data_IF_627868276190
#
_entry.id   IF_627868276190
#
_cell.length_a   1.000
_cell.length_b   1.000
_cell.length_c   1.000
_cell.angle_alpha   90.00
_cell.angle_beta   90.00
_cell.angle_gamma   90.00
#
_symmetry.space_group_name_H-M   'P 1'
#
loop_
_entity.id
_entity.type
_entity.pdbx_description
1 polymer ?
#
# COMPACT_ATOMS: atom_id res chain seq x y z
N UNK A 1 -65.22 -37.85 -46.60
CA UNK A 1 -63.61 -37.65 -46.66
C UNK A 1 -63.18 -36.67 -45.04
N UNK A 2 -62.69 -37.71 -44.36
CA UNK A 2 -61.93 -37.39 -42.82
C UNK A 2 -61.22 -37.04 -42.92
N UNK A 3 -60.67 -35.85 -42.49
CA UNK A 3 -59.19 -35.38 -42.33
C UNK A 3 -58.92 -35.60 -41.26
N UNK A 4 -57.20 -35.77 -41.03
CA UNK A 4 -56.21 -36.24 -39.36
C UNK A 4 -56.38 -35.41 -38.74
N UNK A 5 -56.40 -35.21 -37.66
CA UNK A 5 -56.36 -34.55 -36.78
C UNK A 5 -54.66 -34.70 -36.21
N UNK A 6 -53.73 -33.68 -36.07
CA UNK A 6 -52.90 -33.61 -36.03
C UNK A 6 -52.59 -33.07 -34.52
N UNK A 7 -51.73 -34.28 -33.49
CA UNK A 7 -51.69 -33.86 -32.09
C UNK A 7 -50.39 -33.26 -31.85
N UNK A 8 -49.86 -32.13 -31.25
CA UNK A 8 -48.55 -31.55 -30.94
C UNK A 8 -48.29 -32.23 -29.85
N UNK A 9 -47.20 -32.93 -29.83
CA UNK A 9 -46.25 -33.56 -29.19
C UNK A 9 -45.27 -32.16 -28.41
N UNK A 10 -45.92 -31.84 -27.27
CA UNK A 10 -45.16 -31.22 -26.03
C UNK A 10 -43.92 -31.54 -25.61
N UNK A 11 -42.90 -31.01 -26.17
CA UNK A 11 -41.66 -31.13 -25.84
C UNK A 11 -41.06 -31.14 -24.19
N UNK A 12 -41.19 -31.70 -23.25
CA UNK A 12 -40.42 -31.01 -21.77
C UNK A 12 -39.16 -31.15 -21.97
N UNK A 13 -38.57 -29.47 -22.08
CA UNK A 13 -37.18 -29.12 -21.80
C UNK A 13 -36.91 -29.74 -20.43
N UNK A 14 -36.59 -30.21 -19.47
CA UNK A 14 -35.93 -30.42 -18.49
C UNK A 14 -34.99 -30.12 -18.01
N UNK A 15 -34.69 -28.54 -17.89
CA UNK A 15 -33.54 -27.87 -17.20
C UNK A 15 -33.12 -28.99 -16.46
N UNK A 16 -31.78 -29.43 -16.19
CA UNK A 16 -30.87 -30.01 -14.77
C UNK A 16 -30.74 -28.93 -14.41
N UNK A 17 -30.73 -28.50 -13.27
CA UNK A 17 -30.36 -27.25 -12.57
C UNK A 17 -29.16 -28.47 -11.62
N UNK A 18 -28.03 -28.26 -12.12
CA UNK A 18 -26.50 -28.51 -11.51
C UNK A 18 -26.51 -27.64 -10.37
N UNK A 19 -26.07 -28.65 -9.23
CA UNK A 19 -25.42 -27.83 -8.14
C UNK A 19 -24.44 -26.92 -8.39
N UNK A 20 -24.33 -25.67 -8.04
CA UNK A 20 -22.96 -24.81 -8.18
C UNK A 20 -22.36 -24.87 -6.82
N UNK A 21 -21.44 -25.50 -7.14
CA UNK A 21 -20.60 -25.72 -5.10
C UNK A 21 -20.17 -24.12 -5.32
N UNK A 22 -19.93 -23.56 -4.21
CA UNK A 22 -19.90 -22.19 -3.53
C UNK A 22 -18.25 -22.53 -3.70
N UNK A 23 -17.70 -21.83 -4.93
CA UNK A 23 -16.81 -21.90 -4.99
C UNK A 23 -15.53 -20.90 -3.90
N UNK A 24 -14.61 -21.62 -2.82
CA UNK A 24 -14.21 -20.51 -2.21
C UNK A 24 -13.27 -19.33 -3.38
N UNK A 25 -14.32 -18.38 -3.07
CA UNK A 25 -13.33 -17.61 -3.49
C UNK A 25 -11.99 -17.01 -2.14
N UNK A 26 -11.16 -17.08 -2.79
CA UNK A 26 -9.69 -16.65 -2.44
C UNK A 26 -10.07 -15.10 -2.26
N UNK A 27 -10.50 -14.49 -1.49
CA UNK A 27 -10.36 -13.25 -1.35
C UNK A 27 -9.00 -12.48 -1.91
N UNK A 28 -8.93 -11.89 -3.11
CA UNK A 28 -7.88 -11.46 -3.58
C UNK A 28 -7.32 -10.45 -3.14
N UNK A 29 -6.28 -10.30 -1.92
CA UNK A 29 -5.31 -9.45 -1.24
C UNK A 29 -5.64 -8.62 -2.19
N UNK A 30 -6.69 -7.04 -2.03
CA UNK A 30 -5.88 -6.05 -2.68
C UNK A 30 -4.84 -5.16 -2.10
N UNK A 31 -4.10 -4.77 -2.78
CA UNK A 31 -3.40 -3.32 -2.72
C UNK A 31 -3.52 -2.28 -1.18
N UNK A 32 -5.21 -2.88 -0.90
CA UNK A 32 -5.64 -1.85 0.30
C UNK A 32 -5.39 -2.31 1.30
N UNK A 33 -4.51 -3.10 1.41
CA UNK A 33 -4.98 -3.88 3.12
C UNK A 33 -3.69 -3.32 3.60
N UNK A 34 -2.79 -2.29 3.39
CA UNK A 34 -1.32 -1.90 3.77
C UNK A 34 -1.85 -0.19 4.02
N UNK A 35 -1.39 -0.04 5.32
CA UNK A 35 -1.55 1.50 5.88
C UNK A 35 -0.64 2.27 6.30
N UNK A 36 0.34 3.27 6.45
CA UNK A 36 0.97 3.70 7.01
C UNK A 36 0.86 5.12 7.57
N UNK A 37 1.09 5.72 8.49
CA UNK A 37 0.78 6.76 9.04
C UNK A 37 1.75 7.51 9.93
N UNK A 38 2.94 8.44 9.17
CA UNK A 38 3.73 9.06 9.88
C UNK A 38 3.30 9.33 11.34
N UNK A 39 4.01 9.77 11.96
CA UNK A 39 3.95 10.42 13.24
C UNK A 39 5.10 11.36 13.08
N UNK A 40 6.20 10.55 13.40
CA UNK A 40 7.58 11.93 12.97
C UNK A 40 8.47 11.77 12.14
N UNK A 41 8.49 12.74 11.17
CA UNK A 41 8.66 14.33 11.73
C UNK A 41 6.69 14.67 11.40
N UNK A 42 6.70 15.51 12.08
CA UNK A 42 5.44 16.38 12.15
C UNK A 42 4.75 17.11 11.10
N UNK A 43 3.73 16.95 10.84
CA UNK A 43 3.34 18.27 9.51
C UNK A 43 3.60 19.93 9.70
N UNK A 44 4.29 20.27 8.96
CA UNK A 44 4.54 21.38 8.95
C UNK A 44 6.46 21.66 10.22
N UNK A 45 6.82 20.53 10.73
CA UNK A 45 8.09 20.34 11.19
C UNK A 45 9.36 20.69 10.43
N UNK A 46 9.96 21.78 11.26
CA UNK A 46 11.19 22.27 10.44
C UNK A 46 12.46 21.31 11.03
N UNK A 47 12.97 20.86 9.91
CA UNK A 47 14.65 20.07 10.14
C UNK A 47 15.47 20.69 9.35
N UNK A 48 16.71 20.84 10.30
CA UNK A 48 18.25 21.38 10.26
C UNK A 48 18.80 19.80 9.72
N UNK A 49 19.95 20.11 8.22
CA UNK A 49 20.85 19.66 7.40
C UNK A 49 21.58 19.10 8.52
N UNK A 50 22.02 17.85 8.87
CA UNK A 50 22.91 16.82 9.77
C UNK A 50 22.31 16.92 10.87
N UNK A 51 20.93 17.52 11.61
CA UNK A 51 20.20 16.93 12.66
C UNK A 51 19.54 15.61 12.54
N UNK A 52 19.93 14.86 13.59
CA UNK A 52 19.73 13.40 14.11
C UNK A 52 18.53 13.31 14.16
N UNK A 53 17.17 12.94 13.45
CA UNK A 53 15.48 13.20 13.85
C UNK A 53 14.96 11.31 13.52
N UNK A 54 14.32 11.26 15.11
CA UNK A 54 13.95 9.61 14.92
C UNK A 54 12.63 9.91 13.78
N UNK A 55 12.57 9.09 12.81
CA UNK A 55 11.47 8.86 12.07
C UNK A 55 10.69 7.98 12.43
N UNK A 56 8.98 8.03 12.65
CA UNK A 56 8.28 6.76 13.30
C UNK A 56 7.14 7.15 12.82
N UNK A 57 6.52 5.82 12.60
CA UNK A 57 5.07 5.60 11.87
C UNK A 57 4.44 4.40 12.32
N UNK A 58 3.21 4.80 12.41
CA UNK A 58 2.07 3.49 12.87
C UNK A 58 2.34 2.73 11.63
N UNK A 59 1.91 1.24 11.15
CA UNK A 59 1.23 0.91 9.80
C UNK A 59 0.27 -0.51 10.22
N UNK A 60 -0.33 -0.41 9.36
CA UNK A 60 -1.55 -1.89 9.60
C UNK A 60 -1.08 -2.16 8.10
N UNK A 61 -0.67 -3.54 8.60
CA UNK A 61 -0.25 -4.82 7.50
C UNK A 61 -1.63 -5.60 7.11
N UNK A 62 -0.92 -6.38 5.79
CA UNK A 62 -2.14 -7.57 5.67
C UNK A 62 -1.57 -8.78 6.22
N UNK A 63 -2.82 -9.43 6.14
CA UNK A 63 -2.29 -10.62 6.93
C UNK A 63 -1.61 -11.52 5.87
N UNK A 64 -0.49 -11.32 6.11
CA UNK A 64 0.68 -12.20 5.45
C UNK A 64 1.88 -12.39 6.67
N UNK A 65 2.96 -13.65 6.08
CA UNK A 65 3.64 -13.68 7.24
C UNK A 65 5.12 -12.45 6.70
N UNK A 66 5.00 -11.33 7.92
CA UNK A 66 6.22 -10.62 7.64
C UNK A 66 8.00 -10.55 7.73
N UNK A 67 8.24 -12.44 8.03
CA UNK A 67 8.89 -12.36 8.08
C UNK A 67 9.83 -12.70 6.43
N UNK A 68 9.44 -12.60 5.52
CA UNK A 68 9.61 -12.40 3.85
C UNK A 68 9.47 -10.60 3.71
N UNK A 69 8.54 -10.25 4.31
CA UNK A 69 8.33 -8.65 4.12
C UNK A 69 9.54 -7.90 4.04
N UNK A 70 9.30 -6.61 4.22
CA UNK A 70 10.28 -5.41 4.15
C UNK A 70 9.09 -4.01 4.22
N UNK A 71 9.64 -2.72 5.08
CA UNK A 71 9.08 -1.92 4.83
C UNK A 71 10.16 -0.94 4.20
N UNK A 72 10.07 -0.13 3.06
CA UNK A 72 10.91 0.91 2.94
C UNK A 72 10.75 2.52 2.65
N UNK A 73 11.75 3.21 3.29
CA UNK A 73 11.39 4.50 3.08
C UNK A 73 12.49 5.46 2.10
N UNK A 74 11.08 6.26 1.70
CA UNK A 74 11.88 7.13 0.74
C UNK A 74 11.68 8.54 0.35
N UNK A 75 12.52 9.50 0.25
CA UNK A 75 12.18 10.87 0.56
C UNK A 75 11.84 11.77 -0.76
N UNK A 76 10.64 12.20 -0.44
CA UNK A 76 10.57 12.89 -1.67
C UNK A 76 10.79 14.35 -1.35
N UNK A 77 10.94 15.59 -2.41
CA UNK A 77 11.45 17.12 -1.92
C UNK A 77 10.08 17.97 -2.29
N UNK A 78 8.77 17.41 -3.21
CA UNK A 78 7.61 17.57 -3.82
C UNK A 78 6.55 17.59 -3.45
N UNK A 79 6.56 16.95 -2.33
CA UNK A 79 4.82 16.62 -1.58
C UNK A 79 4.57 15.38 -2.19
N UNK A 80 5.93 14.82 -2.40
CA UNK A 80 5.24 13.03 -2.69
C UNK A 80 5.08 12.64 -4.12
N UNK A 81 5.03 14.02 -5.26
CA UNK A 81 5.46 13.21 -6.63
C UNK A 81 6.31 12.67 -7.42
N UNK A 82 7.81 12.71 -6.51
CA UNK A 82 8.86 12.24 -7.27
C UNK A 82 9.37 11.88 -5.99
N UNK A 83 10.25 10.64 -5.96
CA UNK A 83 10.85 9.83 -5.26
C UNK A 83 12.33 10.53 -5.50
N UNK A 84 13.40 11.33 -4.45
CA UNK A 84 14.08 12.16 -4.53
C UNK A 84 15.53 10.72 -4.75
N UNK A 85 15.28 9.99 -3.17
CA UNK A 85 16.01 8.97 -2.89
C UNK A 85 15.48 8.18 -2.00
N UNK A 86 16.01 7.15 -1.82
CA UNK A 86 15.78 5.63 -1.38
C UNK A 86 16.57 6.47 0.82
N UNK A 87 16.08 6.27 1.46
CA UNK A 87 16.50 6.57 2.98
C UNK A 87 16.93 4.70 3.20
N UNK A 88 16.42 4.26 3.30
CA UNK A 88 16.33 2.51 4.43
C UNK A 88 15.28 1.77 4.25
N UNK A 89 15.47 0.43 4.59
CA UNK A 89 14.65 -0.71 4.38
C UNK A 89 14.92 -0.93 5.72
N UNK A 90 13.61 -1.61 6.25
CA UNK A 90 12.90 -2.14 7.54
C UNK A 90 13.00 -3.38 6.90
N UNK A 91 14.04 -4.55 7.28
CA UNK A 91 14.08 -5.90 7.13
C UNK A 91 12.79 -6.76 8.19
N UNK A 92 12.46 -6.25 8.87
CA UNK A 92 11.39 -6.48 10.13
C UNK A 92 10.38 -5.36 10.11
N UNK A 93 9.01 -5.32 9.38
CA UNK A 93 8.29 -4.16 9.18
C UNK A 93 7.55 -3.78 10.88
N UNK A 94 7.82 -4.92 11.83
CA UNK A 94 7.40 -4.42 13.32
C UNK A 94 7.92 -3.51 14.07
N UNK A 95 9.69 -2.95 13.62
CA UNK A 95 10.14 -2.19 13.83
C UNK A 95 9.77 -0.93 13.31
N UNK A 96 8.80 0.31 13.56
CA UNK A 96 7.78 1.37 12.99
C UNK A 96 9.15 2.87 13.73
N UNK A 97 10.36 2.39 13.87
CA UNK A 97 11.01 3.88 13.71
C UNK A 97 12.62 3.31 12.96
N UNK A 98 13.38 4.34 12.82
CA UNK A 98 14.93 5.24 12.92
C UNK A 98 15.48 6.08 13.58
N UNK A 99 16.62 6.24 13.30
CA UNK A 99 17.05 7.44 13.67
C UNK A 99 17.74 8.10 11.84
N UNK A 100 17.31 9.24 11.72
CA UNK A 100 17.49 9.55 10.42
C UNK A 100 18.63 10.57 10.33
N UNK A 101 19.78 10.93 9.48
CA UNK A 101 20.50 11.95 9.63
C UNK A 101 19.98 13.06 8.23
N UNK A 102 19.16 14.35 9.04
CA UNK A 102 18.47 14.83 7.30
C UNK A 102 19.66 15.54 6.71
N UNK A 103 19.64 15.44 5.47
CA UNK A 103 19.79 15.54 4.18
C UNK A 103 20.25 17.40 3.91
N UNK A 104 20.85 17.81 3.45
CA UNK A 104 21.17 18.59 2.81
C UNK A 104 20.19 19.30 1.81
N UNK A 105 19.49 19.20 1.73
CA UNK A 105 18.43 19.28 0.72
C UNK A 105 17.02 20.25 0.92
N UNK A 106 16.97 21.75 1.23
CA UNK A 106 16.23 22.83 1.56
C UNK A 106 14.59 22.66 0.84
N UNK A 107 13.59 22.30 1.38
CA UNK A 107 12.43 22.12 0.50
C UNK A 107 11.47 22.39 1.69
N UNK A 108 10.09 23.03 0.99
CA UNK A 108 9.05 23.25 2.11
C UNK A 108 8.41 21.79 1.96
N UNK A 109 8.56 21.30 1.19
CA UNK A 109 7.13 20.12 0.74
C UNK A 109 8.24 18.64 1.24
N UNK A 110 9.12 18.40 1.84
CA UNK A 110 9.25 17.16 1.97
C UNK A 110 8.11 16.24 2.57
N UNK A 111 8.63 14.86 1.96
CA UNK A 111 7.41 14.07 2.09
C UNK A 111 8.27 12.36 2.10
N UNK A 112 8.07 11.60 3.62
CA UNK A 112 8.42 10.30 3.75
C UNK A 112 7.38 9.56 2.99
N UNK A 113 7.57 8.96 1.92
CA UNK A 113 6.85 7.76 1.32
C UNK A 113 7.49 6.34 2.29
N UNK A 114 6.59 5.85 2.93
CA UNK A 114 6.57 4.11 3.89
C UNK A 114 6.24 3.38 2.76
N UNK A 115 6.51 2.27 2.02
CA UNK A 115 6.47 1.78 1.27
C UNK A 115 6.23 -0.07 2.13
N UNK A 116 5.37 -1.09 2.01
CA UNK A 116 5.63 -2.50 2.35
C UNK A 116 5.49 -3.00 0.85
N UNK A 117 6.60 -4.04 1.26
CA UNK A 117 6.32 -5.22 0.01
C UNK A 117 6.67 -6.13 1.06
N UNK A 118 6.65 -7.92 0.13
CA UNK A 118 6.62 -8.89 0.56
C UNK A 118 7.25 -9.92 -0.66
N UNK A 119 8.27 -10.43 -0.65
CA UNK A 119 8.98 -11.20 -2.00
C UNK A 119 8.04 -12.04 -2.07
N UNK A 120 7.71 -12.04 -3.24
CA UNK A 120 6.65 -13.29 -4.45
C UNK A 120 5.16 -13.40 -3.72
N UNK A 121 4.75 -12.48 -2.33
CA UNK A 121 3.77 -12.43 -1.87
C UNK A 121 2.41 -11.38 -1.82
N UNK A 122 3.07 -9.99 -1.77
CA UNK A 122 2.42 -8.91 -1.41
C UNK A 122 3.49 -7.83 -2.30
N UNK A 123 2.74 -7.24 -3.37
CA UNK A 123 4.16 -6.61 -4.48
C UNK A 123 4.26 -5.25 -3.22
N UNK A 124 5.52 -4.73 -3.88
CA UNK A 124 5.89 -2.86 -3.59
C UNK A 124 4.77 -2.12 -3.32
N UNK A 125 4.48 -1.20 -2.15
CA UNK A 125 3.01 -0.56 -2.11
C UNK A 125 3.09 0.25 -1.41
N UNK A 126 2.98 1.92 -2.08
CA UNK A 126 3.22 2.60 -1.56
C UNK A 126 1.69 2.93 -0.44
N UNK A 127 2.09 3.75 1.05
CA UNK A 127 0.61 3.90 2.10
C UNK A 127 -0.38 4.98 0.98
N UNK A 128 -1.71 4.26 1.04
CA UNK A 128 -2.60 5.50 0.37
C UNK A 128 -2.92 6.71 0.84
N UNK A 129 -3.06 6.87 2.12
CA UNK A 129 -3.15 7.71 3.16
C UNK A 129 -1.27 8.72 2.63
N UNK A 130 -1.29 9.75 2.05
CA UNK A 130 -0.24 10.90 2.26
C UNK A 130 0.42 11.21 3.02
N UNK A 131 1.41 10.97 3.62
CA UNK A 131 2.33 11.51 4.37
C UNK A 131 2.44 12.71 4.78
N UNK A 132 2.00 13.16 6.14
CA UNK A 132 2.55 14.99 6.07
C UNK A 132 3.98 15.67 5.09
N UNK A 133 3.51 16.40 4.93
CA UNK A 133 4.98 17.61 4.33
C UNK A 133 5.10 18.32 5.30
N UNK A 134 6.84 18.34 5.92
CA UNK A 134 7.82 18.84 6.51
C UNK A 134 8.46 20.05 5.95
N UNK A 135 9.11 20.43 6.65
CA UNK A 135 10.68 21.06 6.03
C UNK A 135 11.91 20.92 6.23
N UNK A 136 12.48 20.76 5.16
CA UNK A 136 14.08 20.81 5.56
C UNK A 136 14.73 22.49 4.91
N UNK A 137 15.06 23.43 6.01
CA UNK A 137 15.71 24.73 5.73
C UNK A 137 17.03 24.49 4.80
N UNK A 138 17.31 25.63 4.74
CA UNK A 138 18.73 25.90 3.91
C UNK A 138 19.82 25.93 5.42
N UNK A 139 20.70 25.35 5.11
CA UNK A 139 21.80 25.44 5.94
C UNK A 139 22.01 27.34 5.89
N UNK A 140 22.55 27.82 7.04
CA UNK A 140 22.79 29.17 7.34
C UNK A 140 23.85 29.11 7.15
N UNK A 141 24.94 29.67 6.50
CA UNK A 141 25.98 29.77 6.01
C UNK A 141 26.58 31.13 7.05
#
# INVERSE_FOLDING_TARGET
MKAPRLIPTLLALTFALAPQLPGTAFAQRTKDDYRAHLISPRAGQVLSPGQVVRVEWTADFPNVDLTMCETEILLSLDGGRTIYMFITSQRNPSVQYFDWTVPNTPTNAAVLDIRFGCLNIYPETSSRQVQSAFVIRPLNN
#
